data_IF_362821474136
#
_entry.id   IF_362821474136
#
_cell.length_a   1.000
_cell.length_b   1.000
_cell.length_c   1.000
_cell.angle_alpha   90.00
_cell.angle_beta   90.00
_cell.angle_gamma   90.00
#
_symmetry.space_group_name_H-M   'P 1'
#
loop_
_entity.id
_entity.type
_entity.pdbx_description
1 polymer ?
#
# COMPACT_ATOMS: atom_id res chain seq x y z
N UNK A 1 9.88 5.43 -1.59
CA UNK A 1 10.51 5.91 -0.47
C UNK A 1 10.42 5.79 0.86
N UNK A 2 11.35 6.14 1.67
CA UNK A 2 11.78 5.99 2.96
C UNK A 2 11.12 7.14 4.44
N UNK A 3 10.50 6.81 4.90
CA UNK A 3 9.66 8.25 6.40
C UNK A 3 10.71 8.33 6.88
N UNK A 4 10.72 9.11 7.80
CA UNK A 4 12.25 9.41 8.72
C UNK A 4 11.85 8.32 10.04
N UNK A 5 10.93 7.48 9.71
CA UNK A 5 11.09 6.47 10.74
C UNK A 5 11.64 5.34 9.83
N UNK A 6 12.38 5.62 9.40
CA UNK A 6 12.76 4.32 8.20
C UNK A 6 11.61 3.53 7.54
N UNK A 7 10.30 3.40 7.39
CA UNK A 7 9.71 2.58 7.10
C UNK A 7 9.72 3.03 5.38
N UNK A 8 9.40 1.84 4.43
CA UNK A 8 9.37 2.00 3.06
C UNK A 8 8.07 2.42 2.50
N UNK A 9 7.76 3.86 1.98
CA UNK A 9 6.27 4.10 1.36
C UNK A 9 6.61 3.22 0.01
N UNK A 10 5.31 2.35 -0.33
CA UNK A 10 5.08 2.19 -1.46
C UNK A 10 3.70 2.90 -2.07
N UNK A 11 4.29 4.01 -2.93
CA UNK A 11 3.22 5.06 -3.90
C UNK A 11 2.47 3.46 -4.70
N UNK A 12 1.44 3.35 -5.04
CA UNK A 12 0.53 3.27 -6.13
C UNK A 12 -0.06 4.04 -6.82
N UNK A 13 0.63 4.77 -7.65
CA UNK A 13 -0.46 5.95 -8.67
C UNK A 13 -1.38 4.85 -9.44
N UNK A 14 -2.43 5.56 -9.47
CA UNK A 14 -3.78 4.95 -10.11
C UNK A 14 -4.51 6.01 -10.43
N UNK A 15 -4.91 5.79 -11.99
CA UNK A 15 -5.65 6.75 -12.75
C UNK A 15 -7.14 7.57 -11.41
N UNK A 16 -7.09 8.35 -12.21
CA UNK A 16 -8.72 8.92 -11.05
C UNK A 16 -9.82 8.00 -11.54
N UNK A 17 -9.78 7.38 -12.29
CA UNK A 17 -11.43 6.86 -12.84
C UNK A 17 -10.86 5.39 -12.35
N UNK A 18 -9.44 5.14 -12.03
CA UNK A 18 -9.50 3.70 -11.77
C UNK A 18 -9.64 3.62 -10.09
N UNK A 19 -9.70 4.72 -9.26
CA UNK A 19 -8.92 4.74 -7.88
C UNK A 19 -10.35 3.95 -7.02
N UNK A 20 -11.66 4.23 -7.16
CA UNK A 20 -12.76 3.75 -7.02
C UNK A 20 -12.76 2.08 -6.90
N UNK A 21 -12.10 1.11 -7.52
CA UNK A 21 -11.68 -0.38 -8.38
C UNK A 21 -10.91 -0.45 -7.34
N UNK A 22 -9.63 0.35 -7.13
CA UNK A 22 -8.52 -0.22 -6.50
C UNK A 22 -8.71 -0.63 -5.35
N UNK A 23 -9.86 0.83 -4.72
CA UNK A 23 -9.46 1.16 -3.55
C UNK A 23 -10.89 -0.41 -3.03
N UNK A 24 -11.54 -0.22 -3.90
CA UNK A 24 -13.07 -1.76 -3.28
C UNK A 24 -13.87 -1.33 -2.46
N UNK A 25 -14.77 -1.99 -2.21
CA UNK A 25 -15.98 -1.49 -1.55
C UNK A 25 -15.21 -1.24 -0.22
N UNK A 26 -15.59 -0.36 0.75
CA UNK A 26 -15.04 -0.60 2.57
C UNK A 26 -13.75 -0.32 2.24
N UNK A 27 -12.64 -0.43 0.99
CA UNK A 27 -11.55 -0.68 1.43
C UNK A 27 -10.73 -1.94 1.25
N UNK A 28 -11.99 -2.52 0.77
CA UNK A 28 -11.45 -4.08 1.29
C UNK A 28 -10.22 -4.77 0.40
N UNK A 29 -9.72 -4.18 -1.27
CA UNK A 29 -9.04 -4.48 -2.06
C UNK A 29 -7.67 -3.27 -1.57
N UNK A 30 -7.75 -2.51 -0.96
CA UNK A 30 -6.35 -1.79 -0.44
C UNK A 30 -6.25 -2.70 0.74
N UNK A 31 -7.03 -3.00 1.43
CA UNK A 31 -7.06 -3.85 2.59
C UNK A 31 -6.07 -5.14 2.83
N UNK A 32 -6.16 -5.59 1.25
CA UNK A 32 -6.00 -7.34 0.99
C UNK A 32 -4.55 -6.97 0.22
N UNK A 33 -4.61 -5.92 -0.11
CA UNK A 33 -3.05 -5.31 -0.76
C UNK A 33 -1.87 -4.94 0.37
N UNK A 34 -2.14 -4.54 0.84
CA UNK A 34 -1.64 -3.66 2.20
C UNK A 34 -1.02 -5.04 3.00
N UNK A 35 -2.03 -5.96 3.55
CA UNK A 35 -1.61 -7.56 3.96
C UNK A 35 -0.69 -8.33 3.50
N UNK A 36 -1.27 -8.45 2.16
CA UNK A 36 0.17 -9.31 1.49
C UNK A 36 1.50 -8.44 1.09
N UNK A 37 1.52 -7.00 1.22
CA UNK A 37 2.86 -6.36 0.92
C UNK A 37 3.28 -6.50 2.75
N UNK A 38 2.75 -6.54 3.86
CA UNK A 38 3.35 -6.64 5.27
C UNK A 38 3.49 -7.86 5.59
N UNK A 39 3.27 -9.04 4.71
CA UNK A 39 3.72 -10.11 5.17
C UNK A 39 5.03 -10.55 3.87
N UNK A 40 5.35 -9.86 2.86
CA UNK A 40 6.24 -9.69 2.42
C UNK A 40 7.63 -9.01 2.91
N UNK A 41 7.40 -7.89 3.43
CA UNK A 41 8.50 -7.22 4.41
C UNK A 41 8.48 -7.74 5.76
N UNK A 42 7.59 -8.17 6.24
CA UNK A 42 7.95 -9.37 7.44
C UNK A 42 9.47 -9.95 7.24
N UNK A 43 9.16 -10.37 5.86
CA UNK A 43 10.40 -11.63 5.70
C UNK A 43 11.50 -10.90 5.51
N UNK A 44 11.78 -9.84 4.55
CA UNK A 44 12.82 -9.07 4.57
C UNK A 44 13.15 -8.02 6.02
N UNK A 45 12.72 -8.36 7.24
CA UNK A 45 12.51 -7.28 8.16
C UNK A 45 12.40 -6.02 8.38
N UNK A 46 11.72 -5.79 7.19
CA UNK A 46 11.28 -4.41 6.94
C UNK A 46 10.08 -3.63 7.52
N UNK A 47 9.87 -2.32 7.63
CA UNK A 47 8.74 -1.67 8.06
C UNK A 47 8.22 -1.33 6.63
N UNK A 48 6.88 -1.62 6.24
CA UNK A 48 6.24 -0.92 5.19
C UNK A 48 4.68 -0.35 5.22
N UNK A 49 4.86 0.84 4.73
CA UNK A 49 3.15 1.30 4.05
C UNK A 49 2.81 1.00 3.02
N UNK A 50 1.58 1.30 2.35
CA UNK A 50 1.18 1.78 0.94
C UNK A 50 0.14 2.77 1.24
N UNK A 51 0.38 3.57 -0.32
CA UNK A 51 -0.05 4.58 0.07
C UNK A 51 -0.96 4.21 -1.93
N UNK A 52 -2.11 5.24 -1.96
CA UNK A 52 -3.16 4.47 -3.13
C UNK A 52 -3.26 5.59 -3.72
N UNK A 53 -3.17 6.22 -5.12
CA UNK A 53 -3.61 7.69 -5.50
C UNK A 53 -2.95 8.79 -4.57
N UNK A 54 -2.53 9.71 -5.09
CA UNK A 54 -2.28 11.33 -4.67
C UNK A 54 -3.83 12.03 -4.38
#
# INVERSE_FOLDING_TARGET
>A
EHDDHGRIIIHLDVAEDDIGRVIGRDGRIATAMRSLIKVAAIREDVRVGLEIGD
#
